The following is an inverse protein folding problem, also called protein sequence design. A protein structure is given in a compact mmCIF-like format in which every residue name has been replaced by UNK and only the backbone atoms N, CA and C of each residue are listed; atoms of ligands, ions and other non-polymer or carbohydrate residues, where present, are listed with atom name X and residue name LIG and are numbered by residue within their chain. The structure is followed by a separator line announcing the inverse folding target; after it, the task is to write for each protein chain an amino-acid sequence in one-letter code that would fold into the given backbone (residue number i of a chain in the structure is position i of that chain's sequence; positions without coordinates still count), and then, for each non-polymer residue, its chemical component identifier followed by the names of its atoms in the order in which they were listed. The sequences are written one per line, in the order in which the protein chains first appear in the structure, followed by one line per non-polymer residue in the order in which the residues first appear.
data_IF_824135996188
#
_entry.id   IF_824135996188
#
_cell.length_a   1.000
_cell.length_b   1.000
_cell.length_c   1.000
_cell.angle_alpha   90.00
_cell.angle_beta   90.00
_cell.angle_gamma   90.00
#
_symmetry.space_group_name_H-M   'P 1'
#
loop_
_entity.id
_entity.type
_entity.pdbx_description
1 polymer ?
#
# COMPACT_ATOMS: atom_id res chain seq x y z
N UNK A 1 -11.61 9.36 10.98
CA UNK A 1 -10.32 10.65 10.69
C UNK A 1 -10.51 11.99 11.62
N UNK A 2 -9.33 12.29 12.08
CA UNK A 2 -9.39 13.28 13.38
C UNK A 2 -9.68 14.57 12.33
N UNK A 3 -11.24 15.22 12.76
CA UNK A 3 -11.39 16.15 11.89
C UNK A 3 -11.01 17.28 12.63
N UNK A 4 -10.14 17.92 13.62
CA UNK A 4 -9.14 19.00 14.31
C UNK A 4 -8.36 18.98 13.44
N UNK A 5 -7.33 17.80 13.10
CA UNK A 5 -5.82 17.73 12.53
C UNK A 5 -6.26 18.02 10.78
N UNK A 6 -7.54 17.87 10.97
CA UNK A 6 -7.45 18.16 9.13
C UNK A 6 -7.99 19.47 9.18
N UNK A 7 -8.51 20.51 10.38
CA UNK A 7 -8.69 21.86 10.38
C UNK A 7 -7.48 22.36 10.17
N UNK A 8 -6.28 22.17 10.92
CA UNK A 8 -5.06 22.67 11.25
C UNK A 8 -4.55 22.51 10.07
N UNK A 9 -4.47 21.12 9.30
CA UNK A 9 -3.93 21.07 8.06
C UNK A 9 -4.40 21.98 6.92
N UNK A 10 -5.15 22.15 6.68
CA UNK A 10 -6.12 23.38 5.99
C UNK A 10 -5.24 24.80 6.08
N UNK A 11 -5.07 25.09 7.23
CA UNK A 11 -4.95 26.67 7.72
C UNK A 11 -3.28 26.65 7.29
N UNK A 12 -2.31 25.33 7.06
CA UNK A 12 -0.95 25.45 6.21
C UNK A 12 -0.95 25.34 4.76
N UNK A 13 0.02 26.20 4.59
CA UNK A 13 0.07 26.29 2.83
C UNK A 13 0.46 24.91 2.04
N UNK A 14 1.71 24.25 2.90
CA UNK A 14 2.31 23.19 2.63
C UNK A 14 2.17 22.10 3.34
N UNK A 15 1.72 20.89 3.21
CA UNK A 15 1.64 19.70 4.33
C UNK A 15 2.28 18.65 3.42
N UNK A 16 2.85 17.58 3.83
CA UNK A 16 3.04 16.70 2.92
C UNK A 16 2.48 14.99 3.97
N UNK A 17 2.26 14.06 3.33
CA UNK A 17 1.88 12.96 4.36
C UNK A 17 2.07 11.61 3.37
N UNK A 18 2.38 10.48 4.30
CA UNK A 18 2.59 9.36 3.54
C UNK A 18 1.59 8.74 3.92
N UNK A 19 1.37 7.56 3.23
CA UNK A 19 0.53 6.59 3.08
C UNK A 19 0.62 5.37 2.77
N UNK A 20 0.50 4.18 3.17
CA UNK A 20 0.78 2.76 3.06
C UNK A 20 -0.24 2.60 1.86
N UNK A 21 -1.87 3.57 1.36
CA UNK A 21 -2.70 3.15 0.56
C UNK A 21 -2.99 4.11 -0.72
N UNK A 22 -2.80 3.72 -1.36
CA UNK A 22 -3.48 4.31 -2.96
C UNK A 22 -5.07 4.59 -3.13
N UNK A 23 -5.71 5.29 -3.00
CA UNK A 23 -7.10 5.28 -2.45
C UNK A 23 -7.53 5.86 -4.44
N UNK A 24 -6.73 6.30 -4.91
CA UNK A 24 -7.13 6.77 -6.29
C UNK A 24 -6.93 5.71 -7.52
N UNK A 25 -6.60 4.68 -7.01
CA UNK A 25 -5.95 3.33 -7.99
C UNK A 25 -7.69 2.96 -8.12
N UNK A 26 -7.32 3.02 -9.63
CA UNK A 26 -8.79 2.45 -10.29
C UNK A 26 -9.26 1.13 -10.31
N UNK A 27 -8.18 0.35 -9.95
CA UNK A 27 -8.14 -1.07 -9.71
C UNK A 27 -8.95 -1.12 -8.39
N UNK A 28 -8.80 -0.54 -6.93
CA UNK A 28 -9.53 -0.19 -5.91
C UNK A 28 -11.16 -0.07 -5.81
N UNK A 29 -11.37 0.93 -7.10
CA UNK A 29 -12.58 1.01 -7.41
C UNK A 29 -13.54 -0.13 -8.53
N UNK A 30 -13.10 -1.00 -8.91
CA UNK A 30 -13.47 -2.60 -9.62
C UNK A 30 -13.42 -3.43 -8.43
N UNK A 31 -12.69 -3.55 -7.47
CA UNK A 31 -12.27 -3.93 -6.57
C UNK A 31 -13.88 -4.08 -5.49
N UNK A 32 -13.99 -2.80 -5.34
CA UNK A 32 -15.11 -2.43 -4.24
C UNK A 32 -16.45 -2.51 -4.71
N UNK A 33 -16.00 -2.38 -5.78
CA UNK A 33 -17.61 -2.45 -6.91
C UNK A 33 -17.77 -4.15 -6.80
N UNK A 34 -17.08 -4.89 -7.00
CA UNK A 34 -17.44 -6.44 -6.56
C UNK A 34 -18.20 -6.88 -5.30
N UNK A 35 -16.89 -5.81 -5.06
CA UNK A 35 -17.00 -6.72 -3.03
C UNK A 35 -18.60 -6.56 -2.76
N UNK A 36 -18.99 -5.04 -3.11
CA UNK A 36 -20.05 -4.84 -2.42
C UNK A 36 -21.30 -5.25 -3.32
N UNK A 37 -21.59 -5.86 -4.46
CA UNK A 37 -21.89 -6.55 -5.35
C UNK A 37 -22.48 -7.92 -4.61
N UNK A 38 -21.60 -8.66 -4.06
CA UNK A 38 -21.42 -10.00 -3.44
C UNK A 38 -21.50 -9.63 -1.47
N UNK A 39 -21.10 -8.88 -1.27
CA UNK A 39 -20.84 -9.20 0.06
C UNK A 39 -22.13 -7.91 0.83
N UNK A 40 -22.82 -6.89 0.04
CA UNK A 40 -23.82 -6.07 0.46
C UNK A 40 -22.97 -4.86 1.69
N UNK A 41 -21.43 -4.73 1.35
CA UNK A 41 -21.00 -4.12 2.22
C UNK A 41 -19.85 -3.39 1.74
N UNK A 42 -19.13 -1.93 1.81
CA UNK A 42 -17.89 -1.31 1.32
C UNK A 42 -16.75 -2.46 2.08
N UNK A 43 -15.90 -2.53 1.66
CA UNK A 43 -14.70 -3.11 1.60
C UNK A 43 -13.72 -2.36 2.39
N UNK A 44 -13.39 -2.44 4.04
CA UNK A 44 -12.64 -1.96 4.79
C UNK A 44 -11.12 -1.48 4.43
N UNK A 45 -10.20 -1.13 5.22
CA UNK A 45 -8.97 -1.20 5.31
C UNK A 45 -8.05 -2.92 5.12
N UNK A 46 -8.67 -3.25 6.40
CA UNK A 46 -8.23 -4.86 6.60
C UNK A 46 -8.45 -5.86 5.39
N UNK A 47 -9.64 -5.47 4.92
CA UNK A 47 -10.10 -6.30 3.37
C UNK A 47 -9.14 -5.73 2.57
N UNK A 48 -9.34 -4.86 2.03
CA UNK A 48 -8.46 -4.44 0.83
C UNK A 48 -7.04 -4.69 1.28
N UNK A 49 -6.38 -4.91 2.01
CA UNK A 49 -5.05 -5.34 2.31
C UNK A 49 -4.91 -6.79 2.21
N UNK A 50 -5.94 -7.58 3.23
CA UNK A 50 -5.53 -8.66 2.80
C UNK A 50 -5.86 -9.62 1.58
N UNK A 51 -6.80 -8.79 0.55
CA UNK A 51 -6.98 -8.97 -1.06
C UNK A 51 -5.72 -9.06 -1.48
N UNK A 52 -4.49 -7.51 -1.58
CA UNK A 52 -3.78 -7.26 -2.15
C UNK A 52 -2.40 -7.94 -1.76
N UNK A 53 -1.99 -8.43 -0.34
CA UNK A 53 -1.37 -9.41 0.05
C UNK A 53 -1.03 -10.98 -0.26
N UNK A 54 -2.88 -11.31 -0.60
CA UNK A 54 -3.12 -12.82 -1.32
C UNK A 54 -2.59 -12.58 -2.93
N UNK A 55 -2.96 -11.52 -3.49
CA UNK A 55 -3.01 -11.29 -4.82
C UNK A 55 -1.76 -11.47 -5.04
N UNK A 56 -0.96 -10.10 -4.19
CA UNK A 56 0.48 -10.58 -4.21
C UNK A 56 1.46 -11.58 -4.26
N UNK A 57 1.22 -12.51 -3.55
CA UNK A 57 1.48 -14.11 -2.94
C UNK A 57 1.29 -14.61 -4.43
N UNK A 58 0.23 -14.83 -4.64
CA UNK A 58 -0.16 -15.36 -5.88
C UNK A 58 1.03 -15.04 -7.05
N UNK A 59 1.18 -13.40 -7.44
CA UNK A 59 2.43 -13.07 -7.79
C UNK A 59 3.24 -13.62 -8.28
N UNK A 60 4.12 -14.10 -6.78
CA UNK A 60 5.36 -13.91 -6.13
C UNK A 60 5.40 -15.70 -6.58
N UNK A 61 4.39 -16.34 -6.61
CA UNK A 61 4.01 -17.90 -6.62
C UNK A 61 3.96 -18.15 -8.12
N UNK A 62 3.70 -17.49 -9.05
CA UNK A 62 3.73 -17.59 -10.56
C UNK A 62 4.83 -17.37 -11.42
N UNK A 63 5.43 -16.23 -10.28
CA UNK A 63 7.15 -16.14 -10.80
C UNK A 63 8.08 -17.16 -10.49
N UNK A 64 7.62 -18.45 -9.75
CA UNK A 64 8.43 -19.13 -9.35
C UNK A 64 9.62 -18.88 -7.89
N UNK A 65 9.11 -17.44 -7.47
CA UNK A 65 9.37 -16.56 -6.65
C UNK A 65 10.02 -17.47 -5.23
N UNK A 66 10.48 -17.84 -4.66
CA UNK A 66 10.79 -18.52 -2.83
C UNK A 66 11.17 -17.90 -2.44
N UNK A 67 10.74 -17.49 -0.94
CA UNK A 67 11.07 -16.95 -0.11
C UNK A 67 12.05 -17.20 0.61
N UNK A 68 12.74 -17.94 0.74
CA UNK A 68 13.92 -18.67 1.45
C UNK A 68 15.24 -18.27 0.52
N UNK A 69 15.16 -17.29 -0.55
CA UNK A 69 16.33 -17.05 -1.36
C UNK A 69 16.16 -15.87 -1.17
N UNK A 70 18.04 -15.63 -0.56
CA UNK A 70 18.85 -14.16 0.02
C UNK A 70 18.78 -13.46 -1.31
N UNK A 71 18.39 -13.89 -2.46
CA UNK A 71 18.73 -13.46 -3.84
C UNK A 71 17.47 -12.48 -4.32
N UNK A 72 16.14 -12.50 -3.57
CA UNK A 72 15.76 -11.77 -3.88
C UNK A 72 15.38 -10.41 -3.78
N UNK A 73 14.52 -10.28 -5.16
CA UNK A 73 14.52 -9.11 -5.77
C UNK A 73 12.43 -8.85 -5.24
N UNK A 74 11.81 -8.75 -4.51
CA UNK A 74 10.48 -8.89 -4.08
C UNK A 74 9.83 -7.33 -4.43
N UNK A 75 10.23 -6.65 -5.09
CA UNK A 75 10.02 -5.63 -5.89
C UNK A 75 9.33 -5.69 -7.16
N UNK A 76 8.18 -6.41 -6.72
CA UNK A 76 7.52 -6.43 -8.26
C UNK A 76 6.32 -5.01 -8.71
N UNK A 77 6.75 -4.82 -10.18
CA UNK A 77 5.72 -4.24 -10.62
C UNK A 77 4.25 -4.70 -10.74
N UNK A 78 3.64 -5.17 -9.92
CA UNK A 78 2.25 -5.62 -9.39
C UNK A 78 1.35 -4.28 -9.08
N UNK A 79 0.22 -4.36 -9.39
CA UNK A 79 -0.63 -3.19 -9.76
C UNK A 79 -1.73 -3.75 -8.53
N UNK A 80 -1.21 -3.60 -7.88
CA UNK A 80 -2.55 -4.01 -6.48
C UNK A 80 -3.57 -3.06 -6.58
N UNK A 81 -4.37 -3.47 -5.99
CA UNK A 81 -5.87 -2.41 -5.65
C UNK A 81 -5.61 -1.01 -4.94
N UNK A 82 -4.71 -0.72 -3.56
CA UNK A 82 -4.89 -0.31 -2.73
C UNK A 82 -3.48 0.15 -2.67
N UNK A 83 -2.63 -0.99 -2.34
CA UNK A 83 -1.38 -1.34 -1.56
C UNK A 83 -0.34 -1.61 -2.23
N UNK A 84 0.69 -1.27 -2.88
CA UNK A 84 1.92 -1.93 -3.38
C UNK A 84 3.05 -2.37 -2.22
N UNK A 85 3.30 -3.49 -2.37
CA UNK A 85 4.35 -4.47 -1.61
C UNK A 85 5.97 -4.06 -2.48
N UNK A 86 6.56 -3.58 -1.45
CA UNK A 86 7.89 -3.46 -1.69
C UNK A 86 9.14 -3.80 -0.46
N UNK A 87 9.21 -5.35 -0.56
CA UNK A 87 9.35 -6.02 0.74
C UNK A 87 11.11 -5.89 0.43
N UNK A 88 11.88 -5.29 2.10
CA UNK A 88 13.55 -5.77 1.76
C UNK A 88 13.78 -6.41 3.02
N UNK A 89 14.54 -7.00 2.80
CA UNK A 89 15.37 -7.97 4.13
C UNK A 89 16.14 -7.05 5.04
N UNK A 90 15.47 -7.10 6.23
CA UNK A 90 16.44 -6.57 7.45
C UNK A 90 16.82 -7.48 8.50
N UNK A 91 18.30 -7.19 8.05
CA UNK A 91 19.41 -8.11 8.69
C UNK A 91 19.44 -7.74 10.16
N UNK A 92 19.76 -9.64 10.82
CA UNK A 92 20.00 -9.15 12.18
C UNK A 92 21.89 -8.83 12.51
N UNK A 93 22.10 -8.86 13.88
CA UNK A 93 23.49 -8.57 13.98
C UNK A 93 24.23 -9.40 13.58
N UNK A 94 23.90 -10.56 12.81
CA UNK A 94 24.70 -11.99 12.31
C UNK A 94 24.71 -11.55 10.76
N UNK A 95 24.34 -10.68 10.25
CA UNK A 95 23.77 -10.59 8.49
C UNK A 95 23.25 -11.41 8.05
N UNK A 96 22.20 -12.38 9.34
CA UNK A 96 21.09 -13.06 8.51
C UNK A 96 19.99 -12.29 8.15
N UNK A 97 18.92 -12.65 7.49
CA UNK A 97 17.79 -12.38 7.36
C UNK A 97 16.88 -12.62 8.77
N UNK A 98 16.74 -11.40 9.46
CA UNK A 98 15.37 -11.68 10.26
C UNK A 98 14.49 -11.68 9.70
N UNK A 99 13.85 -10.23 9.03
CA UNK A 99 12.60 -10.59 8.19
C UNK A 99 12.42 -9.41 7.26
N UNK A 100 11.44 -9.87 6.48
CA UNK A 100 11.28 -8.49 5.06
C UNK A 100 10.01 -7.76 5.78
N UNK A 101 10.71 -6.17 5.55
CA UNK A 101 9.40 -5.51 6.14
C UNK A 101 9.33 -4.55 4.18
N UNK A 102 8.02 -4.26 4.67
CA UNK A 102 7.57 -3.54 3.39
C UNK A 102 7.61 -2.09 3.44
N UNK A 103 9.12 -1.20 2.74
CA UNK A 103 9.25 0.04 2.28
C UNK A 103 8.40 0.75 1.58
N UNK A 104 7.57 0.31 1.04
CA UNK A 104 6.54 1.38 -0.17
C UNK A 104 5.64 1.90 0.83
N UNK A 105 5.94 3.72 0.33
CA UNK A 105 5.10 4.37 0.97
C UNK A 105 4.58 5.71 -0.28
N UNK A 106 3.43 5.90 -0.38
CA UNK A 106 2.47 6.66 -0.88
C UNK A 106 3.03 8.45 -0.71
N UNK A 107 3.34 9.08 -1.18
CA UNK A 107 3.54 10.36 -0.68
C UNK A 107 2.02 10.97 -1.17
N UNK A 108 1.77 12.02 -0.43
CA UNK A 108 0.46 12.93 -0.89
C UNK A 108 0.90 14.55 -0.43
N UNK A 109 0.31 15.21 -0.88
CA UNK A 109 0.63 17.00 -0.87
C UNK A 109 -0.94 17.40 -0.46
N UNK A 110 -0.99 18.07 0.62
CA UNK A 110 -2.37 18.67 0.58
C UNK A 110 -2.32 19.87 -0.24
N UNK A 111 -3.21 20.09 -0.91
CA UNK A 111 -3.70 21.18 -2.16
C UNK A 111 -5.27 21.05 -1.96
N UNK A 112 -5.32 23.01 -2.24
CA UNK A 112 -6.68 23.02 -2.52
C UNK A 112 -7.86 22.43 -1.72
N UNK A 113 -7.41 21.73 -0.31
CA UNK A 113 -8.30 21.04 0.62
C UNK A 113 -8.75 19.59 0.32
N UNK A 114 -7.73 18.71 -0.51
CA UNK A 114 -7.58 17.35 -0.69
C UNK A 114 -6.03 17.38 -0.89
N UNK A 115 -5.72 16.03 -0.43
CA UNK A 115 -4.62 15.17 -0.55
C UNK A 115 -4.90 14.42 -1.82
N UNK A 116 -3.23 14.95 -2.59
CA UNK A 116 -3.17 14.83 -4.34
C UNK A 116 -1.76 13.94 -3.97
N UNK A 117 -1.98 12.74 -4.85
CA UNK A 117 -0.28 12.14 -4.73
C UNK A 117 0.41 13.21 -5.03
N UNK A 118 1.57 12.85 -4.61
CA UNK A 118 2.65 13.29 -4.89
C UNK A 118 4.13 12.64 -5.06
N UNK A 119 4.86 13.08 -6.64
CA UNK A 119 5.86 12.47 -6.71
C UNK A 119 6.82 13.47 -7.13
N UNK A 120 8.06 13.07 -6.07
CA UNK A 120 9.48 14.04 -6.03
C UNK A 120 9.83 13.82 -6.75
#
# INVERSE_FOLDING_TARGET
RNTKALVEVKSTNTVYTVSPYNTSNPNYAHFAAKFEEKYKKTPNDAVTIGFDLMMHSFYLMEKGIILQDNTFNLSADFDNTQTKFQFKPILNKSEAIDFYDNTYLNLYKYSNGTFIPFIP
#
